data_IF_430606914179
#
_entry.id   IF_430606914179
#
_cell.length_a   1.000
_cell.length_b   1.000
_cell.length_c   1.000
_cell.angle_alpha   90.00
_cell.angle_beta   90.00
_cell.angle_gamma   90.00
#
_symmetry.space_group_name_H-M   'P 1'
#
loop_
_entity.id
_entity.type
_entity.pdbx_description
1 polymer ?
#
# COMPACT_ATOMS: atom_id res chain seq x y z
N UNK A 1 -2.65 3.57 -15.85
CA UNK A 1 -2.35 2.66 -16.38
C UNK A 1 -2.19 1.42 -14.99
N UNK A 2 -2.17 0.00 -15.50
CA UNK A 2 -2.39 -1.02 -14.44
C UNK A 2 -1.21 -1.77 -14.95
N UNK A 3 -0.53 -2.56 -13.81
CA UNK A 3 0.44 -3.66 -14.32
C UNK A 3 0.32 -4.89 -13.89
N UNK A 4 0.53 -5.78 -14.25
CA UNK A 4 0.45 -7.66 -14.24
C UNK A 4 1.79 -7.92 -14.11
N UNK A 5 1.67 -8.57 -13.03
CA UNK A 5 2.68 -9.63 -13.05
C UNK A 5 3.06 -10.56 -13.48
N UNK A 6 2.75 -10.80 -14.28
CA UNK A 6 2.75 -12.34 -15.48
C UNK A 6 3.11 -11.51 -16.93
N UNK A 7 2.91 -10.30 -16.86
CA UNK A 7 3.42 -9.47 -17.87
C UNK A 7 4.91 -8.19 -17.58
N UNK A 8 6.00 -8.99 -17.50
CA UNK A 8 7.46 -8.79 -16.65
C UNK A 8 8.33 -7.45 -17.57
N UNK A 9 8.05 -7.41 -19.14
CA UNK A 9 8.48 -6.40 -20.08
C UNK A 9 7.84 -5.24 -19.57
N UNK A 10 6.43 -5.01 -19.08
CA UNK A 10 5.77 -3.87 -19.40
C UNK A 10 6.17 -3.47 -17.63
N UNK A 11 7.12 -3.90 -16.71
CA UNK A 11 7.64 -3.43 -15.58
C UNK A 11 9.00 -2.91 -16.05
N UNK A 12 9.80 -3.93 -16.62
CA UNK A 12 11.19 -3.58 -16.94
C UNK A 12 11.24 -1.88 -18.17
N UNK A 13 10.28 -2.24 -19.14
CA UNK A 13 10.19 -0.99 -19.51
C UNK A 13 9.93 0.44 -18.76
N UNK A 14 9.68 0.04 -17.65
CA UNK A 14 9.86 1.15 -16.61
C UNK A 14 11.06 2.10 -16.50
N UNK A 15 11.65 3.25 -16.08
CA UNK A 15 12.63 3.99 -16.40
C UNK A 15 13.29 3.82 -15.15
N UNK A 16 14.63 3.50 -15.03
CA UNK A 16 15.34 3.45 -13.98
C UNK A 16 15.38 4.28 -13.02
N UNK A 17 15.15 5.71 -13.04
CA UNK A 17 14.69 6.19 -12.20
C UNK A 17 13.43 6.35 -11.38
N UNK A 18 12.04 5.73 -11.72
CA UNK A 18 11.14 5.26 -11.63
C UNK A 18 11.57 4.78 -9.80
N UNK A 19 10.16 5.12 -8.56
CA UNK A 19 10.39 4.68 -7.09
C UNK A 19 10.72 3.29 -7.24
N UNK A 20 11.52 2.93 -6.25
CA UNK A 20 11.97 1.64 -5.97
C UNK A 20 12.79 1.22 -6.77
N UNK A 21 12.25 1.58 -8.56
CA UNK A 21 12.98 0.52 -9.35
C UNK A 21 14.72 0.47 -9.33
N UNK A 22 15.62 1.44 -8.61
CA UNK A 22 17.08 1.29 -8.35
C UNK A 22 17.39 0.31 -7.26
N UNK A 23 16.34 -0.20 -6.93
CA UNK A 23 17.18 -1.99 -5.61
C UNK A 23 16.55 -2.69 -6.45
N UNK A 24 15.34 -2.57 -7.35
CA UNK A 24 14.47 -4.10 -8.01
C UNK A 24 15.77 -4.41 -8.94
N UNK A 25 16.29 -3.21 -10.04
CA UNK A 25 17.28 -3.32 -10.73
C UNK A 25 19.00 -3.94 -10.07
N UNK A 26 18.60 -3.65 -8.71
CA UNK A 26 20.16 -4.52 -8.07
C UNK A 26 19.90 -6.00 -7.91
N UNK A 27 18.71 -6.09 -7.71
CA UNK A 27 18.39 -7.42 -7.50
C UNK A 27 18.40 -8.01 -8.54
N UNK A 28 17.74 -7.94 -9.76
CA UNK A 28 17.53 -8.15 -11.08
C UNK A 28 18.95 -8.99 -11.72
N UNK A 29 19.70 -7.29 -11.41
CA UNK A 29 21.02 -7.72 -12.02
C UNK A 29 21.71 -8.90 -11.31
N UNK A 30 21.78 -8.73 -9.87
CA UNK A 30 22.60 -9.98 -9.06
C UNK A 30 21.82 -11.51 -9.39
N UNK A 31 20.57 -11.14 -9.56
CA UNK A 31 20.24 -12.99 -10.15
C UNK A 31 20.28 -13.32 -11.11
N UNK A 32 20.39 -12.52 -12.29
CA UNK A 32 20.97 -12.74 -13.47
C UNK A 32 22.66 -13.28 -13.35
N UNK A 33 23.41 -12.87 -12.64
CA UNK A 33 24.88 -13.33 -12.37
C UNK A 33 24.91 -14.71 -11.81
N UNK A 34 23.59 -14.91 -10.35
CA UNK A 34 23.69 -15.69 -10.03
C UNK A 34 22.92 -17.17 -10.56
N UNK A 35 22.38 -16.96 -11.58
CA UNK A 35 21.37 -17.68 -12.81
C UNK A 35 20.53 -19.29 -11.46
N UNK A 36 20.95 -20.19 -11.74
CA UNK A 36 20.26 -21.35 -11.36
C UNK A 36 20.64 -21.67 -9.77
N UNK A 37 22.00 -20.90 -9.52
CA UNK A 37 22.77 -20.95 -7.94
C UNK A 37 21.76 -20.72 -7.24
N UNK A 38 20.71 -19.53 -7.33
CA UNK A 38 19.70 -19.06 -6.24
C UNK A 38 18.10 -18.66 -6.88
N UNK A 39 17.48 -19.25 -6.46
CA UNK A 39 15.74 -18.46 -6.54
C UNK A 39 15.37 -17.33 -6.16
N UNK A 40 15.59 -15.92 -6.98
CA UNK A 40 15.21 -14.98 -6.23
C UNK A 40 14.31 -14.54 -7.08
N UNK A 41 13.08 -14.14 -6.26
CA UNK A 41 11.61 -12.94 -6.43
C UNK A 41 11.52 -11.79 -5.66
N UNK A 42 10.85 -11.00 -6.37
CA UNK A 42 10.73 -10.05 -6.24
C UNK A 42 9.10 -9.65 -5.91
N UNK A 43 8.19 -9.64 -4.39
CA UNK A 43 7.06 -9.11 -4.51
C UNK A 43 7.17 -8.29 -3.96
N UNK A 44 6.22 -7.08 -4.84
CA UNK A 44 6.09 -6.05 -4.57
C UNK A 44 4.33 -5.78 -4.72
N UNK A 45 3.89 -5.08 -3.11
CA UNK A 45 2.86 -4.96 -2.37
C UNK A 45 2.13 -3.81 -2.61
N UNK A 46 0.77 -3.51 -2.72
CA UNK A 46 0.74 -2.23 -2.94
C UNK A 46 0.86 -1.10 -1.75
N UNK A 47 -0.74 -0.61 -1.65
CA UNK A 47 -0.82 -0.16 -0.32
C UNK A 47 -1.31 -1.61 0.85
N UNK A 48 -0.51 -1.26 1.74
CA UNK A 48 -0.93 -2.28 2.78
C UNK A 48 -1.58 -1.69 3.71
N UNK A 49 -2.73 -2.68 4.56
CA UNK A 49 -3.49 -1.78 5.72
C UNK A 49 -3.64 -3.05 6.36
N UNK A 50 -4.59 -2.75 7.97
CA UNK A 50 -5.01 -3.39 8.85
C UNK A 50 -3.50 -3.45 9.86
N UNK A 51 -4.16 -4.26 10.68
CA UNK A 51 -3.09 -4.11 12.61
C UNK A 51 -2.46 -5.39 11.93
N UNK A 52 -1.11 -5.24 12.72
CA UNK A 52 -0.25 -6.64 12.53
C UNK A 52 -0.24 -7.29 13.90
N UNK A 53 0.35 -8.76 13.54
CA UNK A 53 0.06 -9.65 15.22
C UNK A 53 0.74 -8.83 16.35
N UNK A 54 1.64 -7.87 16.16
CA UNK A 54 2.27 -6.93 17.35
C UNK A 54 1.19 -5.40 17.69
N UNK A 55 0.13 -5.19 17.11
CA UNK A 55 -0.48 -3.99 17.43
C UNK A 55 0.29 -2.71 16.26
N UNK A 56 1.02 -3.48 15.55
CA UNK A 56 1.22 -2.17 14.44
C UNK A 56 0.99 -2.16 13.68
N UNK A 57 -0.09 -0.62 13.43
CA UNK A 57 -1.07 -0.13 12.06
C UNK A 57 -0.23 0.54 10.91
N UNK A 58 -0.76 0.63 10.24
CA UNK A 58 -0.44 1.18 8.29
C UNK A 58 0.12 2.87 8.91
N UNK A 59 0.36 2.83 7.38
CA UNK A 59 0.48 4.28 7.28
C UNK A 59 -0.44 5.46 6.69
N UNK A 60 -1.37 5.24 5.66
CA UNK A 60 -1.49 6.34 4.82
C UNK A 60 -3.02 6.30 5.42
N UNK A 61 -3.67 5.63 5.64
CA UNK A 61 -4.91 5.80 6.22
C UNK A 61 -5.68 6.09 7.61
N UNK A 62 -4.33 5.84 8.45
CA UNK A 62 -3.91 6.28 9.97
C UNK A 62 -3.47 7.88 9.90
N UNK A 63 -2.41 7.95 8.82
CA UNK A 63 -2.14 9.36 8.54
C UNK A 63 -3.35 10.67 8.51
N UNK A 64 -3.97 10.10 7.28
CA UNK A 64 -5.24 10.85 7.34
C UNK A 64 -6.26 10.89 8.37
N UNK A 65 -6.46 10.21 9.08
CA UNK A 65 -7.14 9.98 10.67
C UNK A 65 -6.60 11.27 11.07
N UNK A 66 -5.09 11.23 11.57
CA UNK A 66 -4.48 11.74 12.51
C UNK A 66 -5.08 13.16 11.64
N UNK A 67 -4.36 13.15 10.64
CA UNK A 67 -4.96 14.90 9.94
C UNK A 67 -6.33 15.47 10.45
N UNK A 68 -7.38 14.37 10.06
CA UNK A 68 -8.75 14.69 10.47
C UNK A 68 -8.87 15.34 11.92
N UNK A 69 -8.56 14.09 13.03
CA UNK A 69 -8.28 14.54 14.29
C UNK A 69 -7.37 16.28 14.18
N UNK A 70 -6.61 16.28 13.87
CA UNK A 70 -5.89 17.61 13.78
C UNK A 70 -6.59 18.70 13.68
N UNK A 71 -7.31 18.74 12.34
CA UNK A 71 -8.08 19.94 11.77
C UNK A 71 -9.43 19.79 11.57
N UNK A 72 -10.10 18.73 12.33
CA UNK A 72 -11.89 18.98 12.71
C UNK A 72 -12.59 18.61 11.50
N UNK A 73 -11.82 18.19 10.16
CA UNK A 73 -12.18 17.58 8.92
C UNK A 73 -11.70 16.33 8.54
N UNK A 74 -12.31 15.19 7.78
CA UNK A 74 -11.61 14.30 6.96
C UNK A 74 -11.11 15.36 5.54
N UNK A 75 -9.87 14.84 5.10
CA UNK A 75 -9.01 15.67 3.93
C UNK A 75 -8.59 14.52 3.04
N UNK A 76 -8.94 15.29 1.29
CA UNK A 76 -8.20 14.67 0.43
C UNK A 76 -6.85 15.55 -0.33
N UNK A 77 -6.28 14.98 -0.94
CA UNK A 77 -5.78 15.53 -2.11
C UNK A 77 -6.66 15.66 -3.47
N UNK A 78 -6.74 16.79 -4.03
CA UNK A 78 -7.20 17.09 -5.06
C UNK A 78 -9.09 16.69 -4.88
N UNK A 79 -9.70 15.97 -6.09
CA UNK A 79 -10.99 15.83 -5.99
C UNK A 79 -10.47 14.13 -5.39
N UNK A 80 -10.06 13.27 -4.98
CA UNK A 80 -9.78 11.87 -4.01
C UNK A 80 -10.20 10.71 -5.30
N UNK A 81 -10.11 11.25 -6.76
CA UNK A 81 -10.49 10.10 -7.85
C UNK A 81 -9.34 9.43 -7.86
N UNK A 82 -8.22 9.55 -7.28
CA UNK A 82 -7.11 8.87 -7.52
C UNK A 82 -7.38 7.34 -6.95
N UNK A 83 -7.01 6.04 -6.99
CA UNK A 83 -7.41 4.77 -7.06
C UNK A 83 -6.39 4.21 -6.50
N UNK A 84 -5.53 2.88 -5.47
CA UNK A 84 -4.78 2.20 -5.66
C UNK A 84 -5.11 0.65 -5.10
N UNK A 85 -4.57 -0.22 -5.37
CA UNK A 85 -4.08 -1.64 -5.24
C UNK A 85 -3.86 -1.54 -3.63
N UNK A 86 -4.24 -2.78 -3.15
CA UNK A 86 -4.50 -2.48 -1.59
C UNK A 86 -4.24 -4.16 -0.85
N UNK A 87 -4.29 -4.81 0.30
CA UNK A 87 -3.65 -5.69 0.72
C UNK A 87 -3.89 -5.55 2.24
N UNK A 88 -4.32 -6.54 2.64
CA UNK A 88 -4.37 -6.53 4.27
C UNK A 88 -3.06 -7.38 4.61
N UNK A 89 -2.68 -6.46 5.67
CA UNK A 89 -1.34 -6.88 6.21
C UNK A 89 -1.11 -8.59 6.32
N UNK A 90 -2.06 -9.46 6.93
CA UNK A 90 -1.96 -10.94 7.13
C UNK A 90 -2.07 -11.65 5.93
N UNK A 91 -2.89 -11.14 4.75
CA UNK A 91 -3.47 -11.41 3.35
C UNK A 91 -1.61 -11.72 2.71
N UNK A 92 -1.36 -10.56 2.80
CA UNK A 92 0.67 -9.84 2.49
C UNK A 92 1.30 -11.26 3.20
N UNK A 93 1.41 -11.40 4.27
CA UNK A 93 1.99 -12.56 4.83
C UNK A 93 1.72 -14.09 4.37
N UNK A 94 0.91 -14.21 4.11
CA UNK A 94 0.05 -15.64 3.49
C UNK A 94 0.75 -15.57 2.18
N UNK A 95 0.68 -14.16 1.57
CA UNK A 95 1.23 -14.09 -0.24
C UNK A 95 2.84 -14.68 -0.42
N UNK A 96 3.16 -14.27 0.57
CA UNK A 96 4.76 -14.25 0.93
C UNK A 96 5.08 -15.83 1.37
N UNK A 97 4.35 -16.41 2.39
CA UNK A 97 4.44 -18.30 2.50
C UNK A 97 4.05 -19.10 1.42
N UNK A 98 2.92 -18.71 0.24
CA UNK A 98 2.66 -19.24 -1.06
C UNK A 98 3.84 -19.00 -1.99
N UNK A 99 4.44 -17.52 -2.09
CA UNK A 99 5.76 -17.83 -3.45
C UNK A 99 6.59 -18.41 -2.76
N UNK A 100 7.35 -18.66 -1.11
CA UNK A 100 8.39 -18.86 -0.69
C UNK A 100 7.82 -20.61 -0.96
N UNK A 101 6.65 -21.18 -0.69
CA UNK A 101 6.52 -22.56 -0.65
C UNK A 101 6.78 -22.56 -2.14
N UNK A 102 6.34 -22.35 -3.28
CA UNK A 102 6.35 -22.57 -4.83
C UNK A 102 7.78 -22.41 -4.99
N UNK A 103 8.65 -21.43 -4.59
CA UNK A 103 10.26 -21.10 -4.87
C UNK A 103 11.10 -22.50 -4.22
N UNK A 104 10.49 -23.16 -3.11
CA UNK A 104 11.42 -23.84 -2.45
C UNK A 104 10.91 -25.62 -3.55
N UNK A 105 10.12 -25.32 -4.26
CA UNK A 105 9.40 -26.78 -4.48
C UNK A 105 9.77 -26.86 -6.09
N UNK A 106 9.88 -25.56 -7.23
CA UNK A 106 9.77 -24.97 -8.64
C UNK A 106 10.82 -25.52 -9.02
N UNK A 107 11.58 -26.03 -9.95
CA UNK A 107 12.64 -25.97 -10.63
C UNK A 107 13.37 -24.56 -11.04
N UNK A 108 14.46 -24.31 -10.82
CA UNK A 108 15.30 -22.60 -10.73
C UNK A 108 14.83 -22.07 -12.55
N UNK A 109 14.65 -23.19 -13.30
CA UNK A 109 14.61 -23.27 -14.62
C UNK A 109 13.31 -22.28 -14.96
N UNK A 110 12.18 -22.47 -14.35
CA UNK A 110 10.60 -22.28 -14.58
C UNK A 110 10.32 -20.79 -13.60
N UNK A 111 11.37 -20.37 -12.60
CA UNK A 111 11.65 -19.15 -11.84
C UNK A 111 12.48 -18.20 -12.00
N UNK A 112 13.54 -18.73 -12.94
CA UNK A 112 14.20 -17.24 -14.03
C UNK A 112 13.78 -16.62 -15.02
N UNK A 113 12.41 -17.04 -15.34
CA UNK A 113 12.01 -16.37 -16.80
C UNK A 113 11.66 -14.73 -16.01
N UNK A 114 10.60 -14.75 -15.03
CA UNK A 114 10.48 -13.99 -14.30
C UNK A 114 10.40 -13.37 -12.62
N UNK A 115 11.29 -12.66 -12.11
CA UNK A 115 11.23 -12.15 -11.06
C UNK A 115 9.97 -11.72 -10.38
N UNK A 116 9.08 -10.59 -10.91
CA UNK A 116 8.32 -9.95 -10.34
C UNK A 116 7.03 -10.56 -10.23
N UNK A 117 6.74 -10.43 -8.94
CA UNK A 117 5.41 -10.80 -8.40
C UNK A 117 4.50 -9.96 -7.72
N UNK A 118 3.03 -9.33 -7.95
CA UNK A 118 2.14 -8.95 -7.06
C UNK A 118 1.61 -9.16 -5.78
N UNK A 119 1.24 -8.49 -5.30
CA UNK A 119 -0.37 -9.31 -4.01
C UNK A 119 -1.08 -8.37 -3.52
N UNK A 120 -2.07 -8.66 -3.88
CA UNK A 120 -3.35 -7.38 -4.03
C UNK A 120 -4.57 -8.65 -3.75
N UNK A 121 -5.74 -7.64 -3.28
CA UNK A 121 -7.25 -8.56 -2.90
C UNK A 121 -8.08 -8.60 -3.75
N UNK A 122 -7.72 -8.12 -4.85
CA UNK A 122 -8.54 -7.54 -6.06
C UNK A 122 -9.60 -6.18 -6.28
N UNK A 123 -9.51 -5.61 -5.24
CA UNK A 123 -10.27 -4.61 -5.31
C UNK A 123 -9.18 -2.99 -5.72
N UNK A 124 -9.82 -2.26 -5.91
CA UNK A 124 -9.20 -0.81 -6.11
C UNK A 124 -9.50 0.19 -4.67
N UNK A 125 -8.87 0.99 -3.93
CA UNK A 125 -9.60 1.75 -3.49
C UNK A 125 -9.09 2.81 -3.60
N UNK A 126 -10.40 3.55 -3.27
CA UNK A 126 -10.66 4.97 -3.94
C UNK A 126 -9.93 6.34 -2.63
N UNK A 127 -9.65 6.96 -3.09
CA UNK A 127 -9.12 8.31 -1.86
C UNK A 127 -10.26 8.74 -1.40
N UNK A 128 -11.06 8.94 -2.17
CA UNK A 128 -12.25 9.44 -2.00
C UNK A 128 -13.43 8.56 -0.78
N UNK A 129 -13.28 7.66 -0.80
CA UNK A 129 -14.12 6.61 -0.31
C UNK A 129 -13.59 6.64 1.43
N UNK A 130 -12.31 6.31 0.98
CA UNK A 130 -11.04 6.65 2.50
C UNK A 130 -11.60 7.64 3.10
N UNK A 131 -11.54 8.58 2.56
CA UNK A 131 -11.83 10.02 3.17
C UNK A 131 -13.02 10.37 3.84
N UNK A 132 -14.10 9.97 2.91
CA UNK A 132 -15.77 9.77 3.13
C UNK A 132 -15.71 8.40 4.58
N UNK A 133 -15.13 7.67 4.94
CA UNK A 133 -15.37 6.41 6.06
C UNK A 133 -14.81 7.00 7.24
N UNK A 134 -13.38 7.69 6.96
CA UNK A 134 -13.27 8.31 8.12
C UNK A 134 -13.47 9.57 8.42
N UNK A 135 -14.60 10.50 7.79
CA UNK A 135 -15.57 11.39 7.92
C UNK A 135 -16.38 10.45 8.70
N UNK A 136 -16.90 10.15 8.50
CA UNK A 136 -18.26 9.42 8.92
C UNK A 136 -18.26 8.67 10.07
N UNK A 137 -17.04 7.95 10.09
CA UNK A 137 -16.64 7.03 11.48
C UNK A 137 -15.94 8.57 12.45
N UNK A 138 -15.45 9.19 12.62
CA UNK A 138 -15.00 10.25 13.71
C UNK A 138 -16.24 10.89 13.74
N UNK A 139 -16.98 11.21 12.79
CA UNK A 139 -18.45 12.54 13.26
C UNK A 139 -19.25 11.69 13.80
N UNK A 140 -19.99 10.21 13.84
CA UNK A 140 -20.32 9.53 14.90
C UNK A 140 -19.40 9.58 16.19
N UNK A 141 -18.17 9.16 16.45
CA UNK A 141 -17.83 9.54 17.62
C UNK A 141 -17.40 10.64 18.23
N UNK A 142 -18.25 11.96 17.47
CA UNK A 142 -17.96 13.44 17.99
C UNK A 142 -16.71 14.31 17.97
N UNK A 143 -15.98 13.69 17.13
CA UNK A 143 -14.58 13.70 17.30
C UNK A 143 -14.35 15.16 16.24
N UNK A 144 -15.15 15.19 15.06
CA UNK A 144 -15.33 15.88 14.10
C UNK A 144 -16.34 16.43 13.84
N UNK A 145 -17.01 17.66 13.47
CA UNK A 145 -18.03 18.29 13.58
C UNK A 145 -19.33 18.35 11.75
N UNK A 146 -18.60 17.71 11.29
CA UNK A 146 -18.91 17.61 9.43
C UNK A 146 -18.06 16.00 8.90
N UNK A 147 -18.94 15.11 8.37
CA UNK A 147 -18.31 13.61 8.13
C UNK A 147 -18.17 14.01 6.26
N UNK A 148 -18.53 15.25 5.81
CA UNK A 148 -18.37 15.67 4.48
C UNK A 148 -16.70 15.60 4.16
N UNK A 149 -15.98 14.70 3.37
CA UNK A 149 -15.04 15.25 2.98
C UNK A 149 -14.32 16.68 2.43
N UNK A 150 -13.38 16.74 2.66
CA UNK A 150 -12.60 18.38 2.05
C UNK A 150 -11.53 18.32 1.11
N UNK A 151 -10.87 19.32 0.74
CA UNK A 151 -9.58 18.70 -0.73
C UNK A 151 -8.68 19.80 1.02
N UNK A 152 -7.42 18.93 1.20
CA UNK A 152 -6.19 19.55 1.80
C UNK A 152 -5.68 20.16 1.15
N UNK A 153 -5.59 21.68 1.81
CA UNK A 153 -4.80 22.93 1.35
C UNK A 153 -3.55 22.00 1.36
N UNK A 154 -2.40 22.46 0.28
CA UNK A 154 -1.35 22.16 0.14
C UNK A 154 -0.56 22.98 0.99
N UNK A 155 -0.64 24.16 1.76
CA UNK A 155 0.19 24.27 2.81
C UNK A 155 0.16 23.18 4.33
N UNK A 156 -0.81 22.47 4.53
CA UNK A 156 -1.10 21.50 5.27
C UNK A 156 -0.65 20.01 4.72
N UNK A 157 0.13 20.30 3.80
CA UNK A 157 0.79 18.92 3.24
C UNK A 157 2.18 18.28 4.02
N UNK A 158 2.08 18.86 4.95
CA UNK A 158 3.36 18.84 6.14
C UNK A 158 2.74 18.04 7.51
N UNK A 159 1.50 18.34 7.54
CA UNK A 159 0.68 17.35 8.57
C UNK A 159 0.12 16.19 8.11
N UNK A 160 0.52 15.65 6.43
CA UNK A 160 1.01 14.28 5.56
C UNK A 160 2.20 13.62 5.57
N UNK A 161 2.44 13.80 4.09
CA UNK A 161 3.86 13.49 3.75
C UNK A 161 5.03 14.16 3.17
N UNK A 162 4.30 15.84 3.85
CA UNK A 162 5.20 16.62 3.28
C UNK A 162 5.02 16.82 1.68
N UNK A 163 6.53 16.76 0.86
CA UNK A 163 6.30 17.03 -0.49
C UNK A 163 6.25 15.39 -1.12
N UNK A 164 5.69 14.44 -0.39
CA UNK A 164 5.17 13.43 -1.16
C UNK A 164 3.63 12.88 -0.91
N UNK A 165 3.19 13.93 -0.16
CA UNK A 165 1.89 13.86 -0.39
C UNK A 165 1.08 13.38 -1.20
N UNK A 166 1.13 14.24 -2.56
CA UNK A 166 0.69 14.22 -3.79
C UNK A 166 0.60 12.63 -4.36
N UNK A 167 2.02 12.08 -4.19
CA UNK A 167 2.86 10.92 -4.52
C UNK A 167 2.05 9.83 -3.77
N UNK A 168 2.23 9.53 -2.46
CA UNK A 168 1.54 8.91 -1.56
C UNK A 168 0.17 8.49 -1.54
N UNK A 169 -0.93 10.08 -1.09
CA UNK A 169 -2.09 10.16 -1.33
C UNK A 169 -3.29 10.62 -2.19
N UNK A 170 -2.43 10.84 -3.20
CA UNK A 170 -3.24 11.51 -4.32
C UNK A 170 -3.28 10.76 -5.61
N UNK A 171 -2.02 10.03 -5.96
CA UNK A 171 -1.92 9.31 -7.28
C UNK A 171 -2.44 8.06 -7.53
N UNK A 172 -2.26 7.64 -8.83
CA UNK A 172 -2.76 5.88 -9.05
C UNK A 172 -1.73 5.05 -8.89
N UNK A 173 -2.17 4.11 -8.53
CA UNK A 173 -1.09 3.06 -8.16
C UNK A 173 -1.77 1.73 -8.25
N UNK A 174 -1.86 1.00 -9.78
CA UNK A 174 -2.43 -0.37 -9.91
C UNK A 174 -2.38 -1.41 -10.14
N UNK A 175 -2.11 -2.60 -9.87
CA UNK A 175 -1.46 -3.26 -9.97
C UNK A 175 -2.45 -5.00 -9.85
N UNK A 176 -1.98 -6.05 -10.99
CA UNK A 176 -2.73 -7.50 -10.49
C UNK A 176 -1.77 -8.36 -10.30
N UNK A 177 -1.89 -9.09 -9.56
CA UNK A 177 -1.52 -10.34 -8.90
C UNK A 177 -2.11 -11.81 -9.51
N UNK A 178 -1.63 -11.42 -10.96
CA UNK A 178 -1.96 -12.80 -11.55
C UNK A 178 -0.83 -14.04 -11.39
N UNK A 179 0.24 -13.82 -10.79
CA UNK A 179 0.70 -14.99 -10.78
C UNK A 179 0.42 -15.76 -8.96
N UNK A 180 0.16 -15.44 -8.38
CA UNK A 180 0.06 -15.70 -7.14
C UNK A 180 -1.05 -16.12 -7.00
N UNK A 181 -2.49 -15.88 -7.62
CA UNK A 181 -3.88 -16.38 -8.13
C UNK A 181 -3.77 -17.88 -8.78
N UNK A 182 -2.85 -17.99 -9.54
CA UNK A 182 -2.65 -19.42 -10.27
C UNK A 182 -1.76 -20.38 -9.30
N UNK A 183 -1.40 -20.23 -8.16
CA UNK A 183 -1.05 -20.73 -7.41
C UNK A 183 -2.03 -20.84 -6.41
N UNK A 184 -3.29 -20.84 -6.54
CA UNK A 184 -4.27 -20.89 -5.69
C UNK A 184 -4.19 -19.92 -4.13
N UNK A 185 -3.76 -18.85 -4.40
CA UNK A 185 -3.56 -18.22 -3.23
C UNK A 185 -4.29 -17.29 -3.73
N UNK A 186 -5.79 -16.49 -2.29
CA UNK A 186 -6.39 -15.38 -2.17
C UNK A 186 -6.28 -14.99 -1.16
N UNK A 187 -7.16 -13.75 -0.87
CA UNK A 187 -7.16 -12.99 0.35
C UNK A 187 -8.42 -13.59 0.88
N UNK A 188 -8.31 -13.01 2.20
CA UNK A 188 -9.11 -13.91 2.89
C UNK A 188 -9.54 -12.41 4.26
N UNK A 189 -8.60 -11.64 4.60
CA UNK A 189 -9.08 -10.66 5.63
C UNK A 189 -10.05 -9.46 5.33
N UNK A 190 -10.80 -9.00 6.52
CA UNK A 190 -11.79 -7.71 6.21
C UNK A 190 -11.32 -6.93 5.01
N UNK A 191 -12.05 -6.50 4.18
CA UNK A 191 -11.93 -5.13 3.01
C UNK A 191 -11.40 -3.98 3.78
N UNK A 192 -10.97 -3.06 3.67
CA UNK A 192 -9.75 -1.80 3.73
C UNK A 192 -10.81 -1.11 4.84
N UNK A 193 -12.23 -0.77 4.94
CA UNK A 193 -13.02 0.12 5.29
C UNK A 193 -13.03 -0.13 6.68
N UNK A 194 -13.87 -1.26 6.50
CA UNK A 194 -13.75 -2.80 7.64
C UNK A 194 -13.16 -2.20 8.97
N UNK A 195 -12.11 -3.14 8.14
CA UNK A 195 -10.61 -2.53 8.96
C UNK A 195 -10.34 -1.37 9.60
N UNK A 196 -10.23 -0.49 8.73
CA UNK A 196 -10.09 1.11 8.86
C UNK A 196 -10.79 1.48 10.14
N UNK A 197 -12.53 1.37 9.72
CA UNK A 197 -13.45 1.81 10.88
C UNK A 197 -12.79 1.11 12.56
N UNK A 198 -12.99 -0.72 12.24
CA UNK A 198 -13.47 -1.64 13.80
C UNK A 198 -11.67 -1.77 13.99
N UNK A 199 -10.56 -1.47 13.27
CA UNK A 199 -9.66 -1.89 14.14
C UNK A 199 -8.40 -0.25 14.50
N UNK A 200 -8.11 0.22 13.04
CA UNK A 200 -7.07 1.27 13.21
C UNK A 200 -7.51 2.42 13.63
N UNK A 201 -8.74 3.55 13.48
CA UNK A 201 -9.13 4.63 14.32
C UNK A 201 -9.56 3.98 15.22
N UNK A 202 -10.11 2.87 16.41
CA UNK A 202 -10.37 2.92 18.20
C UNK A 202 -8.94 3.00 18.19
N UNK A 203 -7.93 2.92 17.86
CA UNK A 203 -6.19 2.76 18.24
C UNK A 203 -5.75 4.03 18.48
N UNK A 204 -6.02 4.55 17.21
CA UNK A 204 -5.61 6.31 16.68
C UNK A 204 -6.32 7.32 17.19
N UNK A 205 -7.33 6.83 18.27
CA UNK A 205 -8.11 7.85 19.20
C UNK A 205 -8.07 7.32 20.37
N UNK A 206 -6.76 6.47 20.66
CA UNK A 206 -6.24 6.36 22.07
C UNK A 206 -4.85 7.19 22.19
N UNK A 207 -4.11 7.80 21.08
CA UNK A 207 -3.16 8.21 21.18
C UNK A 207 -3.30 9.45 21.42
N UNK A 208 -2.26 9.93 22.47
CA UNK A 208 -2.11 11.59 23.42
C UNK A 208 -1.43 12.47 22.63
N UNK A 209 -0.65 11.67 21.42
CA UNK A 209 0.64 12.94 21.76
C UNK A 209 0.60 13.93 20.87
N UNK A 210 1.34 15.34 19.99
CA UNK A 210 1.00 15.55 19.00
C UNK A 210 1.52 14.85 17.72
N UNK A 211 0.56 15.29 16.73
CA UNK A 211 0.59 14.84 15.61
C UNK A 211 1.46 15.65 14.88
N UNK A 212 2.23 16.15 13.84
CA UNK A 212 2.90 16.84 12.88
C UNK A 212 3.36 16.30 11.57
N UNK A 213 2.31 15.41 10.75
CA UNK A 213 2.72 14.47 9.87
C UNK A 213 3.31 13.63 10.28
N UNK A 214 3.76 12.43 9.04
CA UNK A 214 4.35 11.71 8.71
C UNK A 214 5.72 11.80 8.11
N UNK A 215 7.01 11.45 9.73
CA UNK A 215 8.09 12.08 9.30
C UNK A 215 9.49 10.89 8.77
N UNK A 216 8.54 9.51 8.74
CA UNK A 216 9.77 8.82 7.98
C UNK A 216 9.69 8.64 6.21
N UNK A 217 10.88 7.94 6.28
CA UNK A 217 10.59 8.00 4.49
C UNK A 217 9.61 6.91 4.23
N UNK A 218 9.09 7.48 3.07
CA UNK A 218 7.80 6.85 2.29
C UNK A 218 7.83 6.39 1.15
N UNK A 219 9.58 6.33 0.22
CA UNK A 219 10.02 6.23 -1.17
C UNK A 219 11.18 5.83 -0.94
N UNK A 220 11.80 4.82 -1.29
CA UNK A 220 13.11 4.80 -1.77
C UNK A 220 13.61 5.24 -3.14
N UNK A 221 13.87 6.58 -2.91
CA UNK A 221 14.62 7.10 -4.17
C UNK A 221 15.98 7.41 -4.03
N UNK A 222 16.97 7.30 -4.65
CA UNK A 222 18.65 7.53 -4.71
C UNK A 222 19.39 8.02 -3.15
#
# INVERSE_FOLDING_TARGET
>A
MVFEDDKPEDIDALPDSAPHRTIDLAIVRRREILGRHAKIAILMPPIIYGVGPAGRSSIQLPTLVRYALKHGYAGQIGDGRSVWSQIHVKDLARGYLTLLDWLERTPAEEVLPNPYWFCENGNELSWNDCVAEIGRVLYEAGKIESSTPRTIPVSNYGDLFGKWSEPVVGSNSRNKANRLRKLGWEPKEKNTLASLAEDEIPLIMQETGPFKGYGKVVASSN
#
